data_IF_643699209965
#
_entry.id   IF_643699209965
#
_cell.length_a   1.000
_cell.length_b   1.000
_cell.length_c   1.000
_cell.angle_alpha   90.00
_cell.angle_beta   90.00
_cell.angle_gamma   90.00
#
_symmetry.space_group_name_H-M   'P 1'
#
loop_
_entity.id
_entity.type
_entity.pdbx_description
1 polymer ?
#
# COMPACT_ATOMS: atom_id res chain seq x y z
N UNK A 1 -4.24 1.84 -1.32
CA UNK A 1 -3.73 3.39 -1.36
C UNK A 1 -2.61 3.28 -1.24
N UNK A 2 -1.96 2.96 -0.16
CA UNK A 2 -0.50 3.35 0.34
C UNK A 2 0.43 2.30 -1.12
N UNK A 3 -0.18 1.12 -0.27
CA UNK A 3 0.60 -0.06 -1.59
C UNK A 3 0.65 0.41 -3.25
N UNK A 4 -0.62 0.52 -3.46
CA UNK A 4 -0.29 1.07 -5.02
C UNK A 4 0.45 2.21 -5.31
N UNK A 5 0.18 3.49 -4.63
CA UNK A 5 0.89 5.00 -4.27
C UNK A 5 2.15 4.57 -4.58
N UNK A 6 2.83 3.47 -3.82
CA UNK A 6 4.27 3.27 -3.80
C UNK A 6 4.91 2.16 -5.04
N UNK A 7 3.77 1.55 -5.42
CA UNK A 7 4.37 0.38 -6.63
C UNK A 7 4.50 1.80 -8.00
N UNK A 8 3.30 2.82 -8.19
CA UNK A 8 3.43 3.74 -9.15
C UNK A 8 5.04 4.77 -8.86
N UNK A 9 4.52 5.52 -7.11
CA UNK A 9 6.48 6.42 -7.20
C UNK A 9 7.59 5.43 -7.13
N UNK A 10 7.51 4.01 -7.24
CA UNK A 10 8.75 3.08 -7.64
C UNK A 10 8.99 3.39 -8.88
N UNK A 11 8.14 3.76 -9.96
CA UNK A 11 8.59 3.17 -11.17
C UNK A 11 8.20 2.27 -11.68
N UNK A 12 7.10 1.74 -11.27
CA UNK A 12 7.19 -0.03 -11.95
C UNK A 12 5.70 0.10 -12.50
N UNK A 13 4.62 0.74 -12.65
CA UNK A 13 3.44 1.38 -13.57
C UNK A 13 3.57 2.35 -13.50
N UNK A 14 2.51 3.10 -14.83
CA UNK A 14 1.81 4.43 -14.51
C UNK A 14 0.45 4.19 -13.46
N UNK A 15 0.07 2.81 -13.71
CA UNK A 15 -1.45 2.97 -12.87
C UNK A 15 -1.37 1.88 -12.22
N UNK A 16 -1.77 1.61 -11.04
CA UNK A 16 -1.71 0.24 -10.44
C UNK A 16 -3.35 -0.02 -9.52
N UNK A 17 -4.07 -0.59 -9.51
CA UNK A 17 -5.18 -1.09 -9.16
C UNK A 17 -4.83 -2.56 -7.68
N UNK A 18 -4.88 -2.96 -6.36
CA UNK A 18 -4.67 -3.38 -5.49
C UNK A 18 -6.15 -4.07 -5.47
N UNK A 19 -6.39 -5.38 -5.27
CA UNK A 19 -7.80 -5.45 -4.63
C UNK A 19 -6.88 -6.57 -3.35
N UNK A 20 -7.63 -6.45 -2.35
CA UNK A 20 -7.34 -6.79 -1.17
C UNK A 20 -8.55 -8.19 -0.37
N UNK A 21 -8.73 -8.96 -0.26
CA UNK A 21 -9.86 -9.82 0.22
C UNK A 21 -9.38 -10.55 1.91
N UNK A 22 -10.26 -10.87 2.85
CA UNK A 22 -10.01 -11.06 3.68
C UNK A 22 -11.49 -12.14 4.25
N UNK A 23 -10.95 -13.35 5.17
CA UNK A 23 -12.30 -13.53 5.69
C UNK A 23 -12.07 -13.39 7.25
N UNK A 24 -13.72 -13.21 7.82
CA UNK A 24 -13.25 -12.97 9.44
C UNK A 24 -12.61 -14.09 10.14
N UNK A 25 -12.11 -13.71 11.46
CA UNK A 25 -11.08 -14.41 11.97
C UNK A 25 -9.59 -15.35 11.78
N UNK A 26 -9.58 -14.57 10.27
CA UNK A 26 -8.26 -14.81 9.11
C UNK A 26 -7.31 -13.39 9.16
N UNK A 27 -6.14 -13.82 9.82
CA UNK A 27 -5.34 -12.55 9.51
C UNK A 27 -4.52 -12.37 8.50
N UNK A 28 -4.33 -13.34 8.07
CA UNK A 28 -3.46 -13.11 6.14
C UNK A 28 -4.76 -12.98 5.46
N UNK A 29 -4.74 -11.87 4.61
CA UNK A 29 -5.21 -11.78 3.25
C UNK A 29 -5.64 -13.08 2.32
N UNK A 30 -6.61 -13.54 2.00
CA UNK A 30 -7.01 -14.52 0.88
C UNK A 30 -6.10 -14.37 -0.01
N UNK A 31 -6.63 -13.30 -1.04
CA UNK A 31 -6.26 -12.23 -1.94
C UNK A 31 -5.30 -11.23 -1.99
N UNK A 32 -4.29 -11.17 -2.60
CA UNK A 32 -3.86 -9.87 -3.02
C UNK A 32 -3.82 -9.74 -4.81
N UNK A 33 -4.48 -8.64 -5.40
CA UNK A 33 -4.63 -9.19 -6.71
C UNK A 33 -4.32 -7.70 -7.45
N UNK A 34 -3.38 -7.85 -7.95
CA UNK A 34 -2.90 -6.57 -9.12
C UNK A 34 -3.08 -6.32 -10.61
N UNK A 35 -3.64 -5.23 -10.77
CA UNK A 35 -3.57 -4.70 -12.21
C UNK A 35 -3.14 -3.51 -12.08
N UNK A 36 -2.27 -3.17 -13.47
CA UNK A 36 -1.05 -2.42 -13.85
C UNK A 36 -1.99 -1.72 -14.84
N UNK A 37 -2.82 -2.28 -15.48
CA UNK A 37 -3.57 -1.83 -16.84
C UNK A 37 -2.59 -1.82 -17.82
N UNK A 38 -2.15 -2.76 -18.34
CA UNK A 38 -0.63 -3.13 -19.59
C UNK A 38 0.19 -1.83 -19.41
N UNK A 39 -0.03 -0.88 -17.98
CA UNK A 39 1.63 -0.14 -17.80
C UNK A 39 2.59 -0.51 -16.78
N UNK A 40 2.45 -1.68 -16.28
CA UNK A 40 3.80 -1.98 -15.69
C UNK A 40 4.66 -2.86 -16.52
N UNK A 41 6.01 -2.34 -16.00
CA UNK A 41 7.23 -2.56 -16.49
C UNK A 41 7.87 -4.22 -15.58
N UNK A 42 7.17 -4.73 -14.59
CA UNK A 42 7.17 -6.00 -13.70
C UNK A 42 5.94 -6.33 -14.04
N UNK A 43 6.36 -7.82 -14.09
CA UNK A 43 4.55 -8.55 -14.07
C UNK A 43 3.94 -8.63 -12.81
N UNK A 44 2.57 -8.46 -12.90
CA UNK A 44 1.87 -8.36 -11.75
C UNK A 44 1.70 -9.44 -10.78
N UNK A 45 2.24 -10.49 -11.05
CA UNK A 45 2.53 -11.60 -9.94
C UNK A 45 3.53 -11.14 -9.44
N UNK A 46 4.64 -10.65 -9.56
CA UNK A 46 6.25 -10.45 -9.21
C UNK A 46 5.43 -8.93 -8.23
N UNK A 47 5.10 -8.60 -8.49
CA UNK A 47 4.55 -7.19 -7.74
C UNK A 47 3.84 -7.98 -6.50
N UNK A 48 2.49 -8.16 -6.60
CA UNK A 48 1.93 -9.24 -5.65
C UNK A 48 2.49 -9.94 -4.48
N UNK A 49 3.44 -10.53 -5.06
CA UNK A 49 5.06 -11.48 -4.08
C UNK A 49 5.57 -10.40 -3.45
N UNK A 50 6.28 -9.27 -4.06
CA UNK A 50 7.10 -8.09 -3.44
C UNK A 50 6.42 -7.73 -2.21
N UNK A 51 5.16 -7.09 -2.80
CA UNK A 51 4.34 -6.52 -1.97
C UNK A 51 3.95 -7.17 -0.59
N UNK A 52 3.54 -8.62 -0.50
CA UNK A 52 3.23 -9.33 0.65
C UNK A 52 4.72 -9.37 1.49
N UNK A 53 6.06 -9.64 0.53
CA UNK A 53 7.25 -9.48 1.43
C UNK A 53 7.28 -8.15 2.59
N UNK A 54 7.49 -6.77 1.82
CA UNK A 54 7.99 -5.78 2.18
C UNK A 54 7.10 -5.53 3.10
N UNK A 55 5.66 -5.80 3.02
CA UNK A 55 4.71 -5.47 4.22
C UNK A 55 3.91 -6.62 5.01
N UNK A 56 3.43 -6.73 6.77
CA UNK A 56 2.80 -7.12 7.29
C UNK A 56 0.92 -6.66 7.05
N UNK A 57 0.53 -7.42 5.91
CA UNK A 57 -1.01 -6.68 5.22
C UNK A 57 -1.48 -7.98 5.64
N UNK A 58 -1.53 -7.90 7.57
CA UNK A 58 -2.55 -8.37 8.38
C UNK A 58 -3.08 -7.28 9.17
N UNK A 59 -4.53 -7.09 9.70
CA UNK A 59 -4.87 -6.25 10.52
C UNK A 59 -3.92 -5.22 11.43
N UNK A 60 -3.18 -6.15 12.11
CA UNK A 60 -2.32 -6.06 12.67
C UNK A 60 -0.85 -4.84 12.48
N UNK A 61 -0.32 -5.50 11.56
CA UNK A 61 0.86 -5.31 10.64
C UNK A 61 0.13 -3.75 9.86
N UNK A 62 -0.95 -3.43 9.08
CA UNK A 62 -1.39 -2.67 8.68
C UNK A 62 -1.70 -1.50 9.68
N UNK A 63 -2.11 -1.69 11.05
CA UNK A 63 -2.26 -0.67 11.72
C UNK A 63 -0.94 -0.29 12.38
N UNK A 64 0.15 -1.38 13.44
CA UNK A 64 1.43 -0.95 13.53
C UNK A 64 2.13 -0.69 12.21
N UNK A 65 2.55 -0.76 11.08
CA UNK A 65 3.41 0.06 10.09
C UNK A 65 2.59 1.69 9.95
N UNK A 66 1.49 1.75 9.55
CA UNK A 66 0.62 2.81 9.70
C UNK A 66 0.95 4.06 10.71
N UNK A 67 0.83 3.15 11.63
CA UNK A 67 0.80 3.87 13.14
C UNK A 67 -0.56 4.17 13.24
N UNK A 68 -1.70 3.65 13.20
CA UNK A 68 -3.39 4.09 12.96
C UNK A 68 -3.53 3.80 14.26
N UNK A 69 -3.38 3.94 15.48
CA UNK A 69 -3.66 3.87 17.16
C UNK A 69 -3.53 4.94 17.38
N UNK A 70 -4.32 6.10 16.81
CA UNK A 70 -3.59 7.56 17.10
C UNK A 70 -5.23 8.21 16.36
N UNK A 71 -5.28 9.71 17.11
CA UNK A 71 -6.37 10.40 16.59
C UNK A 71 -6.37 11.03 15.90
N UNK A 72 -6.09 11.05 14.39
CA UNK A 72 -5.81 11.17 13.03
C UNK A 72 -7.00 11.11 12.24
N UNK A 73 -8.09 10.52 12.28
CA UNK A 73 -8.97 10.35 11.59
C UNK A 73 -9.98 11.62 10.95
N UNK A 74 -10.40 12.58 12.04
CA UNK A 74 -11.31 13.73 11.63
C UNK A 74 -10.91 14.57 10.35
N UNK A 75 -9.52 15.12 10.69
CA UNK A 75 -9.44 15.56 8.98
C UNK A 75 -9.59 14.77 7.78
N UNK A 76 -9.66 13.27 8.02
CA UNK A 76 -10.12 12.40 6.87
C UNK A 76 -11.33 12.86 6.31
N UNK A 77 -12.46 13.40 6.98
CA UNK A 77 -14.14 13.15 7.26
C UNK A 77 -14.46 14.03 6.04
N UNK A 78 -13.57 14.78 5.55
CA UNK A 78 -14.03 15.78 4.48
C UNK A 78 -13.10 16.07 3.26
N UNK A 79 -13.14 16.03 1.94
CA UNK A 79 -12.24 16.39 1.07
C UNK A 79 -11.29 15.33 0.63
N UNK A 80 -12.34 13.94 0.68
CA UNK A 80 -11.26 13.05 0.47
C UNK A 80 -10.57 12.27 1.48
N UNK A 81 -9.94 11.35 1.83
CA UNK A 81 -9.10 10.42 2.65
C UNK A 81 -7.71 10.10 1.36
N UNK A 82 -7.78 10.19 0.31
CA UNK A 82 -6.91 9.84 -0.53
C UNK A 82 -5.92 11.27 -1.35
N UNK A 83 -4.92 11.60 -2.14
CA UNK A 83 -4.20 12.34 -2.12
C UNK A 83 -4.05 13.62 -1.61
N UNK A 84 -3.74 13.57 -0.54
CA UNK A 84 -3.65 14.35 0.54
C UNK A 84 -2.35 14.17 0.97
N UNK A 85 -1.60 15.29 1.16
CA UNK A 85 -0.40 15.03 1.98
C UNK A 85 0.08 14.86 3.45
N UNK A 86 1.18 13.60 3.50
CA UNK A 86 0.85 13.17 4.97
C UNK A 86 1.78 14.53 5.78
N UNK A 87 1.18 14.03 7.16
CA UNK A 87 1.59 15.46 7.74
C UNK A 87 2.37 14.98 8.96
N UNK A 88 2.75 16.06 9.94
CA UNK A 88 3.84 15.71 11.12
C UNK A 88 3.02 15.25 11.87
N UNK A 89 1.70 15.14 12.40
CA UNK A 89 1.06 14.58 13.58
C UNK A 89 0.53 12.75 13.05
N UNK A 90 1.00 12.50 11.63
CA UNK A 90 0.90 11.25 11.43
C UNK A 90 -0.57 10.79 10.28
N UNK A 91 -1.30 12.24 10.15
CA UNK A 91 -2.32 12.27 9.33
C UNK A 91 -2.00 11.95 8.07
N UNK A 92 -2.77 10.96 7.14
CA UNK A 92 -2.44 10.75 5.84
C UNK A 92 -1.28 9.65 5.68
N UNK A 93 -0.97 8.85 6.74
CA UNK A 93 0.76 7.95 6.54
C UNK A 93 0.17 6.66 5.45
N UNK A 94 -0.79 6.74 5.07
CA UNK A 94 -1.42 5.48 3.97
C UNK A 94 -0.89 7.00 2.63
N UNK A 95 -0.60 7.70 2.14
CA UNK A 95 0.05 8.82 1.45
C UNK A 95 1.67 8.62 1.42
N UNK A 96 2.31 8.51 1.96
CA UNK A 96 3.72 8.14 2.26
C UNK A 96 4.06 7.20 1.11
N UNK A 97 5.41 7.28 0.36
CA UNK A 97 6.03 6.68 -0.56
C UNK A 97 7.08 5.91 -0.03
N UNK A 98 7.49 5.88 1.07
CA UNK A 98 8.88 4.82 1.89
C UNK A 98 8.75 3.47 1.86
N UNK A 99 7.94 2.59 1.02
CA UNK A 99 8.18 1.62 0.67
C UNK A 99 8.85 1.29 -0.94
N UNK A 100 9.19 2.82 -1.66
CA UNK A 100 9.83 2.37 -2.90
C UNK A 100 11.24 1.92 -3.09
N UNK A 101 12.15 1.90 -2.26
CA UNK A 101 13.37 1.34 -2.04
C UNK A 101 13.06 -0.42 -1.85
N UNK A 102 12.36 -0.60 -0.45
CA UNK A 102 12.21 -2.30 -0.21
C UNK A 102 11.25 -2.76 -1.69
N UNK A 103 10.58 -1.94 -2.24
CA UNK A 103 9.96 -2.84 -3.25
C UNK A 103 10.78 -2.92 -5.02
N UNK A 104 11.77 -1.79 -4.81
CA UNK A 104 12.76 -1.98 -5.68
C UNK A 104 14.10 -3.30 -5.71
N UNK A 105 14.50 -3.32 -4.36
CA UNK A 105 15.22 -4.01 -3.68
C UNK A 105 14.27 -5.42 -4.23
N UNK A 106 13.58 -6.12 -3.60
CA UNK A 106 12.38 -6.93 -3.51
C UNK A 106 12.17 -7.53 -5.21
N UNK A 107 11.94 -6.63 -5.78
CA UNK A 107 12.25 -6.85 -7.26
C UNK A 107 13.41 -7.16 -7.78
N UNK A 108 14.92 -6.68 -7.31
CA UNK A 108 15.88 -6.90 -8.16
C UNK A 108 16.19 -5.61 -8.75
N UNK A 109 15.93 -4.42 -8.33
CA UNK A 109 16.45 -3.24 -8.62
C UNK A 109 16.92 -1.99 -8.15
#
# INVERSE_FOLDING_TARGET
>A
RYLAKNVVAAGLADKCLIQLAYAIGVSKPLSVYVDLYGTGEVDEVRIEKALREVMDLSPRGIREHLKLNRPVYARSAAYGHFGREPDAEGGFSWEKTDLVDALKSALGR
#
